data_IF_251196783825
#
_entry.id   IF_251196783825
#
_cell.length_a   1.000
_cell.length_b   1.000
_cell.length_c   1.000
_cell.angle_alpha   90.00
_cell.angle_beta   90.00
_cell.angle_gamma   90.00
#
_symmetry.space_group_name_H-M   'P 1'
#
loop_
_entity.id
_entity.type
_entity.pdbx_description
1 polymer ?
#
# COMPACT_ATOMS: atom_id res chain seq x y z
N UNK A 1 11.75 -16.20 7.83
CA UNK A 1 10.76 -14.79 8.78
C UNK A 1 9.75 -14.08 8.20
N UNK A 2 8.64 -14.56 8.05
CA UNK A 2 7.48 -13.85 7.61
C UNK A 2 7.70 -12.19 7.22
N UNK A 3 7.80 -11.72 6.39
CA UNK A 3 7.62 -10.37 6.13
C UNK A 3 6.04 -10.15 6.46
N UNK A 4 6.38 -8.75 7.25
CA UNK A 4 4.89 -8.11 7.82
C UNK A 4 4.47 -7.80 6.53
N UNK A 5 3.22 -8.69 5.75
CA UNK A 5 2.06 -8.74 4.72
C UNK A 5 1.82 -7.67 4.90
N UNK A 6 1.98 -6.36 5.68
CA UNK A 6 0.92 -5.44 5.43
C UNK A 6 1.79 -4.29 5.89
N UNK A 7 2.00 -3.00 4.83
CA UNK A 7 2.38 -1.86 4.86
C UNK A 7 1.04 -1.15 5.26
N UNK A 8 1.29 0.71 5.60
CA UNK A 8 0.87 1.72 5.89
C UNK A 8 1.23 2.68 4.62
N UNK A 9 -0.15 3.45 4.41
CA UNK A 9 0.09 4.56 2.94
C UNK A 9 0.81 4.95 2.67
N UNK A 10 1.76 5.64 4.03
CA UNK A 10 2.79 5.63 4.15
C UNK A 10 4.38 5.37 4.08
N UNK A 11 4.45 3.71 4.50
CA UNK A 11 5.31 2.86 4.17
C UNK A 11 5.19 2.68 2.67
N UNK A 12 4.31 2.76 1.74
CA UNK A 12 4.02 2.09 0.89
C UNK A 12 4.04 3.24 -0.32
N UNK A 13 3.97 4.36 0.59
CA UNK A 13 4.77 5.50 -0.35
C UNK A 13 6.11 5.78 -0.29
N UNK A 14 6.68 5.34 0.93
CA UNK A 14 8.05 5.04 0.93
C UNK A 14 8.77 3.98 0.24
N UNK A 15 8.06 2.85 0.02
CA UNK A 15 8.48 1.60 -0.89
C UNK A 15 8.38 2.09 -2.48
N UNK A 16 7.34 2.55 -2.62
CA UNK A 16 7.41 2.67 -4.24
C UNK A 16 8.17 4.31 -4.35
N UNK A 17 8.94 4.91 -3.39
CA UNK A 17 9.30 6.18 -3.78
C UNK A 17 8.50 7.26 -4.47
N UNK A 18 6.98 7.26 -3.87
CA UNK A 18 6.22 8.45 -4.72
C UNK A 18 5.32 9.37 -3.30
N UNK A 19 5.19 9.76 -3.75
CA UNK A 19 4.64 10.74 -2.60
C UNK A 19 3.13 10.28 -2.14
N UNK A 20 2.44 10.21 -1.20
CA UNK A 20 1.43 10.00 -0.42
C UNK A 20 0.04 10.36 -1.61
N UNK A 21 0.07 11.64 -2.42
CA UNK A 21 -0.71 11.85 -3.32
C UNK A 21 -1.02 11.24 -4.07
N UNK A 22 0.54 10.50 -4.65
CA UNK A 22 0.46 9.47 -5.79
C UNK A 22 0.03 8.54 -5.53
N UNK A 23 0.38 8.24 -4.37
CA UNK A 23 -0.42 6.57 -4.00
C UNK A 23 -1.87 6.61 -3.45
N UNK A 24 -2.38 7.58 -3.07
CA UNK A 24 -3.93 8.24 -3.09
C UNK A 24 -4.86 7.76 -4.43
N UNK A 25 -3.71 8.48 -5.54
CA UNK A 25 -4.49 8.98 -6.75
C UNK A 25 -4.49 7.25 -7.34
N UNK A 26 -3.46 6.32 -7.05
CA UNK A 26 -3.45 4.91 -7.67
C UNK A 26 -4.57 4.02 -6.87
N UNK A 27 -4.27 4.36 -5.84
CA UNK A 27 -5.25 3.29 -4.74
C UNK A 27 -6.72 3.85 -5.26
N UNK A 28 -7.10 5.11 -5.70
CA UNK A 28 -8.30 5.53 -6.36
C UNK A 28 -8.30 4.72 -7.78
N UNK A 29 -7.26 4.82 -8.53
CA UNK A 29 -7.06 4.04 -9.78
C UNK A 29 -7.25 2.45 -9.91
N UNK A 30 -7.03 1.96 -8.89
CA UNK A 30 -6.87 0.65 -8.09
C UNK A 30 -5.77 -0.49 -8.62
N UNK A 31 -4.64 0.80 -9.43
CA UNK A 31 -3.42 0.38 -9.66
C UNK A 31 -2.80 -0.51 -7.95
N UNK A 32 -2.47 0.71 -7.02
CA UNK A 32 -2.31 -0.34 -5.64
C UNK A 32 -3.59 -0.59 -5.00
N UNK A 33 -3.09 -2.29 -4.77
CA UNK A 33 -3.61 -3.02 -3.90
C UNK A 33 -4.10 -2.35 -2.73
N UNK A 34 -5.52 -1.88 -1.83
CA UNK A 34 -5.14 -1.87 -0.66
C UNK A 34 -6.17 -2.19 -0.25
N UNK A 35 -6.25 -2.94 1.68
CA UNK A 35 -7.19 -3.88 2.02
C UNK A 35 -7.47 -2.69 3.21
N UNK A 36 -9.13 -3.00 3.40
CA UNK A 36 -9.79 -2.31 4.52
C UNK A 36 -9.63 -3.09 5.97
N UNK A 37 -9.03 -3.61 6.64
CA UNK A 37 -9.12 -4.36 8.03
C UNK A 37 -9.36 -3.10 9.01
N UNK A 38 -10.68 -3.84 9.44
CA UNK A 38 -10.97 -2.90 10.99
C UNK A 38 -10.99 -1.26 11.01
N UNK A 39 -11.60 -0.87 9.57
CA UNK A 39 -11.59 0.51 9.38
C UNK A 39 -10.30 1.20 9.51
N UNK A 40 -9.26 0.33 9.40
CA UNK A 40 -7.61 1.03 8.75
C UNK A 40 -7.45 0.49 7.21
N UNK A 41 -7.07 1.24 6.30
CA UNK A 41 -6.36 1.26 5.41
C UNK A 41 -4.76 0.45 5.30
N UNK A 42 -4.90 -1.14 4.99
CA UNK A 42 -3.95 -1.93 5.01
C UNK A 42 -3.19 -2.62 3.94
N UNK A 43 -1.72 -2.49 2.67
CA UNK A 43 -1.49 -2.37 2.14
C UNK A 43 -0.68 -3.69 1.69
N UNK A 44 -0.84 -4.80 0.82
CA UNK A 44 -0.50 -6.06 1.31
C UNK A 44 0.96 -5.75 0.27
N UNK A 45 2.30 -6.06 0.81
CA UNK A 45 3.53 -5.59 0.03
C UNK A 45 3.53 -6.43 -0.96
N UNK A 46 2.73 -7.89 -0.83
CA UNK A 46 3.52 -8.83 -1.43
C UNK A 46 2.19 -9.00 -2.95
N UNK A 47 1.48 -7.89 -3.01
CA UNK A 47 0.94 -7.72 -4.14
C UNK A 47 1.67 -6.49 -4.60
N UNK A 48 2.43 -5.51 -3.95
CA UNK A 48 3.14 -4.14 -4.50
C UNK A 48 4.85 -4.86 -5.40
N UNK A 49 5.13 -6.21 -4.36
CA UNK A 49 6.55 -6.76 -5.02
C UNK A 49 5.85 -7.54 -6.50
N UNK A 50 6.04 -7.22 -7.03
CA UNK A 50 5.89 -8.28 -8.61
C UNK A 50 7.33 -8.94 -9.12
#
# INVERSE_FOLDING_TARGET
>A
MPLPAYLTTAEVAEYLRLKERKVYDLVSQGVIPCVRVTGKLLFPRQRIDL
#
